data_IF_274020361193
#
_entry.id   IF_274020361193
#
_cell.length_a   1.000
_cell.length_b   1.000
_cell.length_c   1.000
_cell.angle_alpha   90.00
_cell.angle_beta   90.00
_cell.angle_gamma   90.00
#
_symmetry.space_group_name_H-M   'P 1'
#
loop_
_entity.id
_entity.type
_entity.pdbx_description
1 polymer ?
#
# COMPACT_ATOMS: atom_id res chain seq x y z
N UNK A 1 15.79 -12.35 -0.25
CA UNK A 1 15.88 -10.96 -0.31
C UNK A 1 14.64 -10.33 -0.48
N UNK A 2 13.72 -10.21 -1.20
CA UNK A 2 12.34 -10.04 -1.29
C UNK A 2 11.38 -10.48 -0.47
N UNK A 3 11.39 -11.66 -0.02
CA UNK A 3 10.56 -11.92 1.30
C UNK A 3 10.71 -10.77 2.44
N UNK A 4 12.22 -10.62 2.73
CA UNK A 4 12.62 -10.09 3.93
C UNK A 4 12.02 -8.84 3.57
N UNK A 5 12.42 -7.99 2.49
CA UNK A 5 11.17 -6.69 2.13
C UNK A 5 9.64 -6.82 2.16
N UNK A 6 8.92 -7.51 1.92
CA UNK A 6 7.65 -7.95 1.60
C UNK A 6 6.97 -7.59 3.29
N UNK A 7 8.46 -8.18 4.12
CA UNK A 7 7.71 -8.51 5.71
C UNK A 7 7.79 -7.19 6.04
N UNK A 8 8.52 -5.94 5.75
CA UNK A 8 8.49 -4.53 6.44
C UNK A 8 7.53 -4.31 5.38
N UNK A 9 7.12 -4.46 4.50
CA UNK A 9 5.96 -3.61 3.61
C UNK A 9 4.63 -3.87 4.46
N UNK A 10 4.63 -5.04 5.29
CA UNK A 10 3.49 -5.18 5.75
C UNK A 10 3.75 -3.85 7.00
N UNK A 11 4.84 -3.94 7.89
CA UNK A 11 5.06 -2.66 8.77
C UNK A 11 4.52 -1.54 8.11
N UNK A 12 5.04 -0.83 7.08
CA UNK A 12 4.53 0.16 6.56
C UNK A 12 3.02 0.55 6.02
N UNK A 13 2.66 -0.18 5.33
CA UNK A 13 0.94 -0.42 5.41
C UNK A 13 0.46 -0.40 6.18
N UNK A 14 0.85 -0.90 7.57
CA UNK A 14 -0.07 -1.09 8.85
C UNK A 14 0.08 0.16 9.71
N UNK A 15 1.34 0.55 9.83
CA UNK A 15 1.39 2.22 10.43
C UNK A 15 0.92 3.54 9.31
N UNK A 16 0.70 3.62 8.07
CA UNK A 16 -0.25 4.64 7.69
C UNK A 16 -1.52 3.92 7.21
N UNK A 17 -1.57 2.98 7.02
CA UNK A 17 -2.98 2.74 7.69
C UNK A 17 -3.72 3.34 9.02
N UNK A 18 -3.46 2.67 10.42
CA UNK A 18 -3.20 3.26 11.54
C UNK A 18 -3.37 4.94 11.66
N UNK A 19 -2.06 5.86 10.61
CA UNK A 19 -2.07 7.44 10.81
C UNK A 19 -3.46 7.60 9.94
N UNK A 20 -3.48 7.18 8.58
CA UNK A 20 -5.01 7.57 8.51
C UNK A 20 -6.27 7.29 9.24
N UNK A 21 -6.15 6.41 9.61
CA UNK A 21 -7.39 5.80 11.21
C UNK A 21 -7.34 7.42 12.33
N UNK A 22 -6.08 7.87 11.86
CA UNK A 22 -6.01 8.89 13.58
C UNK A 22 -5.22 8.13 14.73
N UNK A 23 -4.73 6.81 14.62
CA UNK A 23 -4.01 6.71 15.49
C UNK A 23 -2.51 6.68 15.95
N UNK A 24 -1.99 7.50 14.95
CA UNK A 24 -0.72 7.96 14.93
C UNK A 24 -0.61 8.85 14.00
N UNK A 25 0.27 9.83 14.38
CA UNK A 25 0.91 11.07 14.20
C UNK A 25 1.26 10.84 12.56
N UNK A 26 1.24 11.69 11.58
CA UNK A 26 1.73 11.93 10.20
C UNK A 26 3.38 11.74 10.27
N UNK A 27 3.88 12.75 11.57
CA UNK A 27 4.98 12.76 11.38
C UNK A 27 6.20 11.79 12.14
N UNK A 28 5.04 11.31 12.99
CA UNK A 28 5.68 10.06 13.79
C UNK A 28 5.64 8.62 12.60
N UNK A 29 4.81 8.87 11.54
CA UNK A 29 4.73 7.65 10.71
C UNK A 29 5.69 7.61 9.30
N UNK A 30 6.66 9.24 9.53
CA UNK A 30 7.41 9.10 8.23
C UNK A 30 8.81 8.15 8.58
N UNK A 31 9.46 8.05 9.85
CA UNK A 31 10.72 7.42 9.96
C UNK A 31 9.97 5.97 9.19
N UNK A 32 9.13 5.37 9.07
CA UNK A 32 9.07 4.00 8.59
C UNK A 32 8.97 4.12 7.56
N UNK A 33 8.82 4.61 6.64
CA UNK A 33 8.48 5.33 5.16
C UNK A 33 10.13 5.29 4.67
N UNK A 34 11.00 5.70 5.37
CA UNK A 34 12.12 6.17 5.10
C UNK A 34 12.97 4.53 5.00
N UNK A 35 12.51 3.93 5.96
CA UNK A 35 13.51 2.51 6.20
C UNK A 35 12.85 1.54 5.03
N UNK A 36 11.51 1.56 4.99
CA UNK A 36 11.10 0.50 4.17
C UNK A 36 10.95 0.71 2.75
N UNK A 37 11.40 2.42 2.25
CA UNK A 37 11.43 2.96 1.15
C UNK A 37 12.80 2.35 0.67
N UNK A 38 13.82 2.90 1.41
CA UNK A 38 15.47 2.42 1.43
C UNK A 38 15.90 1.09 1.37
N UNK A 39 14.85 0.34 1.85
CA UNK A 39 15.27 -1.59 2.07
C UNK A 39 14.46 -1.60 0.63
N UNK A 40 13.13 -1.57 0.08
CA UNK A 40 13.16 -1.50 -1.43
C UNK A 40 13.61 -0.59 -2.46
N UNK A 41 14.26 -0.04 -2.12
CA UNK A 41 15.30 -0.11 -3.37
C UNK A 41 16.57 -0.79 -2.93
N UNK A 42 17.27 -1.07 -2.08
CA UNK A 42 18.11 -2.13 -2.09
C UNK A 42 17.97 -3.23 -2.54
N UNK A 43 16.21 -4.04 -2.48
CA UNK A 43 16.38 -5.24 -2.48
C UNK A 43 16.47 -5.53 -3.78
N UNK A 44 15.45 -5.11 -4.57
CA UNK A 44 15.50 -5.15 -6.18
C UNK A 44 16.79 -4.52 -6.99
N UNK A 45 17.62 -3.72 -6.38
CA UNK A 45 18.99 -3.64 -7.15
C UNK A 45 19.59 -4.85 -7.18
N UNK A 46 19.70 -4.98 -5.58
CA UNK A 46 20.55 -7.00 -5.73
C UNK A 46 19.87 -7.51 -6.50
N UNK A 47 18.91 -7.86 -6.74
CA UNK A 47 18.34 -8.90 -7.67
C UNK A 47 18.80 -8.52 -9.06
N UNK A 48 18.73 -7.37 -9.27
CA UNK A 48 18.55 -7.19 -10.54
C UNK A 48 20.25 -7.08 -11.16
N UNK A 49 21.47 -6.83 -9.97
CA UNK A 49 22.79 -6.93 -10.22
C UNK A 49 23.37 -8.46 -10.24
N UNK A 50 22.19 -9.05 -9.45
CA UNK A 50 22.69 -10.97 -9.03
C UNK A 50 21.57 -11.65 -10.27
N UNK A 51 21.03 -11.03 -11.28
CA UNK A 51 19.84 -11.88 -12.20
C UNK A 51 21.06 -12.47 -13.31
N UNK A 52 21.65 -11.96 -13.65
CA UNK A 52 22.42 -12.43 -14.92
C UNK A 52 21.90 -12.07 -15.91
N UNK A 53 21.27 -11.23 -16.38
CA UNK A 53 20.56 -10.98 -17.45
C UNK A 53 19.23 -11.71 -17.61
N UNK A 54 18.69 -12.57 -16.52
CA UNK A 54 17.54 -13.30 -16.44
C UNK A 54 16.51 -12.09 -16.77
N UNK A 55 16.13 -12.44 -17.66
CA UNK A 55 14.47 -11.13 -17.60
C UNK A 55 13.31 -11.51 -16.77
N UNK A 56 13.13 -11.98 -16.37
CA UNK A 56 11.72 -12.74 -15.31
C UNK A 56 12.58 -12.76 -13.65
N UNK A 57 13.43 -12.52 -13.55
CA UNK A 57 14.11 -11.55 -12.36
C UNK A 57 13.56 -10.35 -12.75
N UNK A 58 14.83 -9.67 -13.27
CA UNK A 58 14.18 -8.32 -13.62
C UNK A 58 12.98 -7.83 -13.44
N UNK A 59 12.47 -8.49 -14.39
CA UNK A 59 10.77 -7.67 -14.07
C UNK A 59 10.41 -7.86 -13.28
N UNK A 60 10.16 -8.48 -12.16
CA UNK A 60 9.85 -9.09 -11.14
C UNK A 60 10.38 -7.95 -9.99
N UNK A 61 11.90 -8.34 -10.23
CA UNK A 61 12.28 -6.93 -9.11
C UNK A 61 11.95 -5.60 -9.61
N UNK A 62 11.81 -5.33 -10.93
CA UNK A 62 11.29 -3.82 -11.25
C UNK A 62 10.10 -2.94 -10.44
N UNK A 63 8.96 -4.25 -10.29
CA UNK A 63 8.04 -4.03 -9.42
C UNK A 63 8.22 -3.80 -8.32
N UNK A 64 9.09 -3.99 -7.27
CA UNK A 64 9.49 -3.57 -6.11
C UNK A 64 9.72 -1.98 -5.96
N UNK A 65 10.60 -1.53 -7.07
CA UNK A 65 10.82 0.18 -7.08
C UNK A 65 9.15 1.10 -7.08
N UNK A 66 8.02 0.54 -7.34
CA UNK A 66 7.14 0.98 -7.54
C UNK A 66 6.50 1.24 -5.78
N UNK A 67 7.17 0.04 -4.77
CA UNK A 67 6.87 0.31 -3.46
C UNK A 67 7.94 1.46 -3.07
N UNK A 68 9.58 1.15 -3.44
CA UNK A 68 10.17 2.29 -2.72
C UNK A 68 10.08 3.76 -3.11
N UNK A 69 9.33 3.70 -4.49
CA UNK A 69 9.22 5.25 -4.40
C UNK A 69 8.18 6.05 -3.56
N UNK A 70 7.21 4.43 -3.65
CA UNK A 70 5.88 5.26 -2.97
C UNK A 70 6.16 5.80 -1.81
N UNK A 71 7.14 4.64 -0.59
CA UNK A 71 7.20 5.26 0.76
C UNK A 71 8.07 6.00 0.53
N UNK A 72 8.99 6.44 0.26
CA UNK A 72 9.94 7.63 -0.09
C UNK A 72 9.24 8.87 0.11
N UNK A 73 8.21 9.12 -1.13
CA UNK A 73 7.27 9.65 -1.44
C UNK A 73 6.78 10.39 -0.11
N UNK A 74 6.08 9.22 0.54
CA UNK A 74 5.14 9.61 1.55
C UNK A 74 5.82 10.11 2.42
N UNK A 75 6.88 9.39 3.09
CA UNK A 75 8.30 9.93 3.92
C UNK A 75 9.00 11.48 3.78
N UNK A 76 8.89 11.90 2.34
CA UNK A 76 8.85 13.38 2.36
C UNK A 76 7.78 14.19 2.43
N UNK A 77 6.69 13.85 2.05
CA UNK A 77 5.77 14.44 2.23
C UNK A 77 4.98 14.58 3.64
N UNK A 78 5.07 13.25 4.76
CA UNK A 78 4.83 13.45 6.03
C UNK A 78 6.22 14.67 6.29
N UNK A 79 7.08 14.58 6.16
CA UNK A 79 8.54 15.19 6.91
C UNK A 79 8.12 16.47 6.55
N UNK A 80 7.76 17.13 5.25
CA UNK A 80 8.17 18.68 4.72
C UNK A 80 6.80 19.41 4.44
N UNK A 81 5.64 18.62 4.41
CA UNK A 81 4.50 18.92 4.46
C UNK A 81 4.42 19.06 3.07
N UNK A 82 4.58 18.61 1.82
CA UNK A 82 4.36 18.86 0.71
C UNK A 82 3.02 18.47 0.27
N UNK A 83 2.63 18.98 -1.07
CA UNK A 83 1.51 18.56 -1.99
C UNK A 83 1.19 17.26 -1.68
N UNK A 84 0.20 16.54 -1.24
CA UNK A 84 -0.06 15.01 -1.69
C UNK A 84 -0.25 14.66 -2.88
N UNK A 85 -0.73 15.93 -3.90
CA UNK A 85 -1.58 15.66 -5.34
C UNK A 85 -0.59 15.26 -6.05
N UNK A 86 1.03 14.85 -5.72
CA UNK A 86 1.85 14.61 -6.80
C UNK A 86 2.03 13.32 -6.29
N UNK A 87 1.84 12.51 -5.32
CA UNK A 87 2.20 11.60 -5.07
C UNK A 87 0.56 10.28 -5.38
N UNK A 88 -0.38 11.50 -5.24
CA UNK A 88 -1.63 10.70 -5.75
C UNK A 88 -1.41 10.22 -7.25
N UNK A 89 -0.98 10.94 -8.39
CA UNK A 89 -0.64 10.82 -9.66
C UNK A 89 -0.07 9.59 -9.72
N UNK A 90 1.29 9.84 -8.65
CA UNK A 90 2.12 8.49 -8.97
C UNK A 90 1.00 7.40 -8.52
N UNK A 91 0.66 7.47 -7.45
CA UNK A 91 -0.40 6.21 -7.12
C UNK A 91 -1.37 5.44 -8.35
N UNK A 92 -1.71 7.01 -9.17
CA UNK A 92 -2.44 6.04 -10.46
C UNK A 92 -1.57 5.23 -10.91
N UNK A 93 -0.13 5.45 -11.47
CA UNK A 93 0.67 5.08 -12.11
C UNK A 93 0.67 3.82 -11.64
N UNK A 94 1.21 3.85 -10.76
CA UNK A 94 0.88 2.02 -9.45
C UNK A 94 0.14 1.31 -9.44
N UNK A 95 -0.65 1.86 -9.43
CA UNK A 95 -2.39 1.14 -10.06
C UNK A 95 -2.28 0.48 -10.89
N UNK A 96 -2.13 0.87 -11.90
CA UNK A 96 -2.38 0.43 -13.56
C UNK A 96 -0.81 -0.62 -13.79
N UNK A 97 0.20 -0.08 -13.17
CA UNK A 97 1.33 -1.02 -13.39
C UNK A 97 0.70 -2.58 -12.26
N UNK A 98 0.48 -2.67 -11.32
CA UNK A 98 -0.20 -3.39 -10.40
C UNK A 98 -0.86 -4.74 -11.03
N UNK A 99 -1.90 -3.73 -11.70
CA UNK A 99 -2.83 -4.42 -12.69
C UNK A 99 -2.12 -5.63 -13.87
N UNK A 100 -1.15 -4.46 -14.33
CA UNK A 100 0.00 -5.37 -15.55
C UNK A 100 0.51 -7.01 -14.76
N UNK A 101 0.85 -6.22 -13.27
CA UNK A 101 1.84 -7.25 -12.34
C UNK A 101 0.66 -8.56 -11.98
N UNK A 102 -0.52 -8.30 -11.83
CA UNK A 102 -1.10 -9.47 -11.66
C UNK A 102 -1.45 -10.21 -12.55
N UNK A 103 -1.34 -9.31 -13.54
CA UNK A 103 -1.70 -10.57 -14.95
C UNK A 103 -0.48 -11.25 -15.18
N UNK A 104 0.86 -11.09 -15.06
CA UNK A 104 1.92 -11.41 -15.01
C UNK A 104 2.17 -12.66 -14.38
N UNK A 105 1.79 -12.97 -13.35
CA UNK A 105 1.28 -13.48 -11.95
C UNK A 105 0.37 -14.51 -12.21
N UNK A 106 -0.55 -14.02 -12.60
CA UNK A 106 -1.48 -15.19 -13.40
C UNK A 106 -0.95 -15.66 -14.22
N UNK A 107 -0.42 -15.28 -15.39
CA UNK A 107 -0.50 -15.87 -17.10
C UNK A 107 0.83 -16.22 -17.41
N UNK A 108 1.63 -15.66 -17.08
CA UNK A 108 3.51 -15.68 -17.25
C UNK A 108 4.56 -16.42 -16.18
N UNK A 109 4.30 -15.88 -14.85
CA UNK A 109 4.81 -16.79 -13.65
C UNK A 109 3.95 -17.69 -13.02
N UNK A 110 2.73 -18.05 -13.26
CA UNK A 110 1.57 -19.10 -12.47
C UNK A 110 1.72 -18.87 -11.47
N UNK A 111 2.19 -18.06 -10.63
CA UNK A 111 1.36 -17.62 -9.09
C UNK A 111 0.09 -16.69 -8.75
N UNK A 112 -0.96 -17.67 -8.66
CA UNK A 112 -2.36 -16.80 -8.63
C UNK A 112 -2.09 -16.28 -6.93
N UNK A 113 -1.20 -17.11 -6.04
CA UNK A 113 -1.05 -15.91 -4.89
C UNK A 113 -0.99 -14.89 -5.09
N UNK A 114 0.55 -14.56 -5.35
CA UNK A 114 0.33 -12.94 -6.05
C UNK A 114 -0.13 -12.20 -7.28
N UNK A 115 -0.86 -13.26 -8.53
CA UNK A 115 -1.97 -12.57 -8.51
C UNK A 115 -3.08 -11.90 -7.91
N UNK A 116 -3.21 -12.38 -7.30
CA UNK A 116 -4.25 -11.61 -6.18
C UNK A 116 -3.92 -10.62 -5.06
N UNK A 117 -2.86 -11.01 -4.82
CA UNK A 117 -1.71 -9.55 -3.71
C UNK A 117 -1.95 -8.47 -4.72
N UNK A 118 -0.97 -8.76 -6.05
CA UNK A 118 -1.02 -7.49 -6.75
C UNK A 118 -2.54 -6.67 -7.11
N UNK A 119 -3.79 -7.24 -7.22
CA UNK A 119 -5.07 -7.12 -7.34
C UNK A 119 -5.34 -6.02 -5.99
N UNK A 120 -4.46 -6.91 -4.59
CA UNK A 120 -5.26 -5.87 -3.80
C UNK A 120 -4.27 -5.16 -4.02
N UNK A 121 -3.50 -4.56 -3.95
CA UNK A 121 -2.18 -3.23 -3.75
C UNK A 121 -2.96 -2.71 -5.51
N UNK A 122 -3.23 -3.10 -6.45
CA UNK A 122 -3.78 -1.96 -7.32
C UNK A 122 -5.25 -1.57 -6.74
N UNK A 123 -6.11 -1.79 -5.95
CA UNK A 123 -7.10 -1.47 -5.25
C UNK A 123 -6.75 -0.09 -4.38
N UNK A 124 -5.50 -0.95 -3.56
CA UNK A 124 -5.18 -0.12 -2.22
C UNK A 124 -4.76 1.62 -3.31
N UNK A 125 -4.17 1.41 -4.04
CA UNK A 125 -2.82 2.58 -4.90
C UNK A 125 -4.39 3.66 -5.69
N UNK A 126 -5.72 2.72 -6.25
CA UNK A 126 -6.37 3.43 -6.60
C UNK A 126 -7.10 4.28 -5.44
N UNK A 127 -7.54 3.98 -4.43
CA UNK A 127 -7.92 4.23 -3.04
C UNK A 127 -6.82 5.46 -2.43
N UNK A 128 -5.53 5.52 -2.49
CA UNK A 128 -4.88 6.71 -2.19
C UNK A 128 -4.69 7.98 -3.40
N UNK A 129 -4.78 7.00 -4.95
CA UNK A 129 -4.95 8.22 -5.79
C UNK A 129 -6.73 9.25 -6.16
N UNK A 130 -7.67 8.29 -5.52
CA UNK A 130 -8.80 9.04 -4.94
C UNK A 130 -8.62 10.04 -3.95
N UNK A 131 -7.91 9.58 -2.71
CA UNK A 131 -8.02 9.99 -1.44
C UNK A 131 -7.30 11.71 -2.14
N UNK A 132 -5.57 11.18 -2.40
CA UNK A 132 -4.33 11.91 -2.13
C UNK A 132 -4.52 13.07 -3.84
N UNK A 133 -4.63 11.95 -4.90
CA UNK A 133 -4.71 13.01 -6.41
C UNK A 133 -6.09 13.56 -6.59
N UNK A 134 -6.72 13.39 -6.28
CA UNK A 134 -8.49 13.82 -6.31
C UNK A 134 -8.93 14.40 -4.77
N UNK A 135 -8.52 14.56 -3.95
CA UNK A 135 -9.39 15.16 -2.61
C UNK A 135 -10.59 14.58 -2.37
N UNK A 136 -10.94 13.14 -2.52
CA UNK A 136 -12.13 12.59 -2.10
C UNK A 136 -11.25 12.40 -0.42
N UNK A 137 -11.90 13.33 0.39
CA UNK A 137 -11.68 12.63 1.99
C UNK A 137 -11.77 11.84 2.75
N UNK A 138 -13.63 11.98 2.04
CA UNK A 138 -14.25 10.99 2.61
C UNK A 138 -14.35 9.27 2.64
N UNK A 139 -12.93 8.83 1.64
CA UNK A 139 -12.55 7.56 1.97
C UNK A 139 -11.29 7.96 2.65
N UNK A 140 -10.83 8.33 3.07
CA UNK A 140 -9.17 8.45 3.94
C UNK A 140 -9.25 7.61 5.10
N UNK A 141 -10.92 7.34 5.45
CA UNK A 141 -10.37 6.08 6.65
C UNK A 141 -11.15 4.48 6.51
N UNK A 142 -11.66 5.04 5.03
CA UNK A 142 -11.86 3.44 4.68
C UNK A 142 -10.57 3.29 4.01
N UNK A 143 -9.51 3.87 3.61
CA UNK A 143 -8.14 3.63 2.92
C UNK A 143 -7.25 3.27 3.91
N UNK A 144 -7.37 4.01 5.33
CA UNK A 144 -6.87 3.75 6.00
C UNK A 144 -7.08 2.28 6.69
N UNK A 145 -8.51 2.26 6.89
CA UNK A 145 -8.88 0.63 7.48
C UNK A 145 -8.15 -0.76 6.16
N UNK A 146 -8.76 -0.04 5.12
CA UNK A 146 -8.02 -1.40 3.94
C UNK A 146 -6.18 -1.46 3.82
N UNK A 147 -5.71 -0.36 3.88
CA UNK A 147 -3.82 -0.14 4.28
C UNK A 147 -3.68 -0.93 5.62
N UNK A 148 -4.03 -0.68 6.43
CA UNK A 148 -3.72 -1.73 7.83
C UNK A 148 -4.08 -2.80 7.48
N UNK A 149 -4.98 -3.67 6.82
CA UNK A 149 -5.29 -4.59 6.54
C UNK A 149 -4.37 -5.66 5.58
N UNK A 150 -4.09 -4.73 4.57
CA UNK A 150 -3.20 -5.39 3.83
C UNK A 150 -1.55 -5.41 4.26
N UNK A 151 -1.62 -4.99 5.12
CA UNK A 151 -0.33 -5.04 5.69
C UNK A 151 0.03 -6.38 6.17
N UNK A 152 -1.27 -6.85 6.69
CA UNK A 152 -1.49 -8.08 7.06
C UNK A 152 -1.37 -9.21 6.30
N UNK A 153 -2.85 -9.04 6.03
CA UNK A 153 -3.14 -10.35 4.41
C UNK A 153 -1.97 -10.28 3.61
N UNK A 154 -1.71 -9.03 2.79
CA UNK A 154 -0.77 -9.25 1.68
C UNK A 154 0.73 -9.09 2.04
N UNK A 155 1.12 -8.73 2.80
CA UNK A 155 2.45 -8.80 2.95
C UNK A 155 3.27 -9.50 4.52
N UNK A 156 2.60 -9.15 5.21
CA UNK A 156 3.12 -10.07 6.73
C UNK A 156 3.05 -11.59 6.71
N UNK A 157 1.45 -12.11 6.33
CA UNK A 157 1.63 -13.58 6.50
C UNK A 157 2.28 -13.93 4.74
N UNK A 158 1.84 -13.52 3.52
CA UNK A 158 3.06 -14.13 2.57
C UNK A 158 4.28 -13.97 2.92
N UNK A 159 4.80 -12.53 3.30
CA UNK A 159 6.42 -13.02 3.53
C UNK A 159 6.93 -14.31 4.77
N UNK A 160 5.87 -14.65 6.04
CA UNK A 160 6.30 -15.16 6.30
C UNK A 160 6.34 -16.94 5.81
N UNK A 161 5.53 -17.07 5.35
CA UNK A 161 4.91 -18.22 3.97
C UNK A 161 6.62 -18.32 3.39
N UNK A 162 7.16 -17.79 2.41
CA UNK A 162 8.28 -17.39 1.90
C UNK A 162 9.56 -18.03 2.31
N UNK A 163 9.58 -17.09 3.78
CA UNK A 163 10.37 -16.88 4.26
C UNK A 163 10.93 -18.34 5.22
N UNK A 164 9.50 -19.12 5.40
CA UNK A 164 9.48 -20.66 6.00
C UNK A 164 10.03 -21.88 4.84
N UNK A 165 9.55 -21.07 3.74
CA UNK A 165 9.67 -22.23 2.57
C UNK A 165 7.95 -22.95 2.09
N UNK A 166 6.83 -22.48 3.01
CA UNK A 166 5.57 -23.00 2.43
C UNK A 166 4.84 -22.25 1.85
N UNK A 167 5.44 -21.26 0.81
CA UNK A 167 4.63 -20.33 0.39
C UNK A 167 4.27 -20.99 -1.03
N UNK A 168 4.77 -21.76 -1.72
CA UNK A 168 4.70 -22.81 -2.96
C UNK A 168 3.73 -23.53 -2.51
N UNK A 169 3.32 -24.61 -0.83
CA UNK A 169 2.77 -25.42 -1.05
C UNK A 169 0.87 -24.54 -1.13
N UNK A 170 0.79 -23.69 -0.56
CA UNK A 170 -0.20 -22.81 0.02
C UNK A 170 -1.07 -21.73 -1.10
N UNK A 171 0.38 -21.04 -1.92
CA UNK A 171 0.01 -19.84 -2.61
C UNK A 171 -1.30 -20.41 -3.12
N UNK A 172 -2.11 -21.33 -4.13
CA UNK A 172 -3.60 -21.39 -4.37
C UNK A 172 -4.52 -21.09 -3.38
N UNK A 173 -4.38 -21.94 -2.23
CA UNK A 173 -5.12 -21.89 -1.19
C UNK A 173 -5.03 -20.20 -0.49
N UNK A 174 -3.99 -19.60 -0.34
CA UNK A 174 -3.78 -18.37 -0.56
C UNK A 174 -4.49 -17.22 -1.24
N UNK A 175 -4.33 -17.84 -2.56
CA UNK A 175 -5.22 -16.80 -4.18
C UNK A 175 -6.68 -16.97 -3.54
N UNK A 176 -7.61 -17.99 -2.87
CA UNK A 176 -9.03 -18.33 -3.32
C UNK A 176 -9.18 -17.55 -1.96
N UNK A 177 -8.26 -17.54 -0.53
CA UNK A 177 -8.72 -16.81 0.84
C UNK A 177 -8.87 -15.53 0.53
N UNK A 178 -7.80 -14.92 0.11
CA UNK A 178 -7.37 -13.24 -0.30
C UNK A 178 -8.97 -13.38 -1.17
N UNK A 179 -9.28 -13.83 -2.31
CA UNK A 179 -10.42 -13.26 -3.37
C UNK A 179 -11.65 -13.63 -2.36
N UNK A 180 -11.90 -14.22 -1.50
CA UNK A 180 -13.32 -14.51 -0.39
C UNK A 180 -13.00 -13.46 0.92
N UNK A 181 -11.98 -13.41 1.15
CA UNK A 181 -11.63 -12.12 2.45
C UNK A 181 -12.01 -10.90 1.89
N UNK A 182 -11.61 -10.14 0.70
CA UNK A 182 -11.49 -8.94 -0.04
C UNK A 182 -12.92 -8.41 -0.56
N UNK A 183 -13.08 -9.33 -1.03
CA UNK A 183 -14.60 -8.98 -1.53
C UNK A 183 -15.61 -9.00 0.13
N UNK A 184 -15.66 -9.89 0.61
CA UNK A 184 -16.25 -9.57 1.89
C UNK A 184 -15.88 -8.57 3.33
N UNK A 185 -14.69 -8.91 3.28
CA UNK A 185 -14.30 -7.50 4.14
C UNK A 185 -14.40 -6.02 3.78
N UNK A 186 -13.78 -6.12 2.56
CA UNK A 186 -13.43 -4.44 1.46
C UNK A 186 -14.99 -3.91 1.35
N UNK A 187 -15.82 -4.87 0.87
CA UNK A 187 -16.91 -4.29 0.46
C UNK A 187 -18.16 -3.82 2.04
N UNK A 188 -17.88 -5.23 3.03
CA UNK A 188 -18.61 -4.43 4.40
C UNK A 188 -17.80 -3.33 4.89
N UNK A 189 -16.34 -3.11 4.69
CA UNK A 189 -16.02 -1.84 5.35
C UNK A 189 -16.53 -0.57 4.75
N UNK A 190 -16.55 -0.53 3.70
CA UNK A 190 -17.03 0.56 2.50
C UNK A 190 -18.62 0.76 2.70
N UNK A 191 -19.49 -0.15 3.71
CA UNK A 191 -20.52 0.19 3.63
C UNK A 191 -20.62 1.17 5.31
N UNK A 192 -19.87 0.84 5.78
CA UNK A 192 -19.73 1.30 7.46
C UNK A 192 -18.75 2.46 7.47
N UNK A 193 -17.79 2.57 6.34
CA UNK A 193 -16.31 3.52 6.62
C UNK A 193 -16.81 4.31 5.67
N UNK A 194 -16.94 4.17 4.28
CA UNK A 194 -16.86 4.37 2.63
C UNK A 194 -17.84 5.80 2.79
N UNK A 195 -19.38 5.41 3.63
CA UNK A 195 -20.52 6.30 3.82
C UNK A 195 -20.59 7.12 4.69
N UNK A 196 -20.12 7.22 5.49
CA UNK A 196 -19.57 8.07 6.75
C UNK A 196 -18.42 9.07 6.28
N UNK A 197 -19.27 10.38 5.33
CA UNK A 197 -18.20 11.61 5.33
C UNK A 197 -18.70 12.24 6.83
N UNK A 198 -17.67 12.58 7.71
CA UNK A 198 -17.76 12.99 9.18
C UNK A 198 -17.85 14.55 8.44
N UNK A 199 -18.54 15.29 8.41
CA UNK A 199 -18.46 17.23 8.34
C UNK A 199 -17.06 17.51 9.19
N UNK A 200 -16.32 17.85 8.39
CA UNK A 200 -14.88 18.57 9.35
C UNK A 200 -16.01 19.84 10.02
N UNK A 201 -15.28 19.74 11.49
CA UNK A 201 -16.10 20.93 12.31
C UNK A 201 -14.98 22.10 11.77
N UNK A 202 -16.23 22.75 11.39
CA UNK A 202 -16.42 24.02 10.59
C UNK A 202 -15.19 25.21 12.17
N UNK A 203 -13.66 25.42 11.68
CA UNK A 203 -13.20 25.96 12.34
C UNK A 203 -14.25 27.27 12.97
N UNK A 204 -14.48 27.77 14.38
CA UNK A 204 -15.05 29.19 14.51
C UNK A 204 -13.96 30.48 13.76
N UNK A 205 -15.12 30.93 13.30
CA UNK A 205 -15.07 32.00 12.63
C UNK A 205 -14.51 33.36 13.49
N UNK A 206 -13.52 33.75 13.46
CA UNK A 206 -12.66 35.36 13.75
C UNK A 206 -13.53 36.37 14.10
N UNK A 207 -15.14 36.18 14.49
CA UNK A 207 -16.08 37.63 14.37
C UNK A 207 -16.30 37.67 15.62
N UNK A 208 -15.67 36.95 16.84
CA UNK A 208 -16.57 37.36 18.62
C UNK A 208 -15.56 37.96 19.56
N UNK A 209 -14.56 38.62 19.25
CA UNK A 209 -13.77 39.55 19.86
C UNK A 209 -13.52 40.66 19.94
N UNK A 210 -14.85 41.62 18.94
CA UNK A 210 -14.87 42.90 19.22
C UNK A 210 -15.99 43.08 19.87
N UNK A 211 -16.58 43.07 21.01
CA UNK A 211 -17.51 44.11 21.86
C UNK A 211 -17.05 43.83 23.13
N UNK A 212 -16.05 44.26 23.85
CA UNK A 212 -16.72 45.00 25.53
C UNK A 212 -15.25 45.84 25.80
#
# INVERSE_FOLDING_TARGET
>A
MAAVGLLFVGAVLFINGAMLLGWVDAKSAAPINFFVGGLQIITPTYLIFTANGDADTILSAAGLYLFAFTYLYVGLNLTFGLDPTGLGYFCLFVFVSALVYSGLNFFHFGDPGFGVIWLYWAFLWLLFFLVLGRGVDSLSRYTGAVCAIQGWVTAWIPAFLLLTGAYAAYRNQLAVALAIFGVVVFGGLYVTLGRRGTPVPSEPTPSDHVAA
#
